data_IF_117277628394
#
_entry.id   IF_117277628394
#
_cell.length_a   1.000
_cell.length_b   1.000
_cell.length_c   1.000
_cell.angle_alpha   90.00
_cell.angle_beta   90.00
_cell.angle_gamma   90.00
#
_symmetry.space_group_name_H-M   'P 1'
#
loop_
_entity.id
_entity.type
_entity.pdbx_description
1 polymer ?
#
# COMPACT_ATOMS: atom_id res chain seq x y z
N UNK A 1 18.45 20.03 9.13
CA UNK A 1 18.21 19.20 7.78
C UNK A 1 19.67 18.07 8.11
N UNK A 2 20.38 18.35 7.79
CA UNK A 2 21.66 17.36 8.00
C UNK A 2 21.59 16.09 8.52
N UNK A 3 20.96 15.86 9.88
CA UNK A 3 21.11 14.93 10.73
C UNK A 3 19.56 14.13 10.10
N UNK A 4 18.74 14.68 9.22
CA UNK A 4 17.25 13.83 8.84
C UNK A 4 18.01 13.41 7.21
N UNK A 5 18.39 13.88 6.81
CA UNK A 5 19.42 13.40 5.30
C UNK A 5 19.79 12.08 5.18
N UNK A 6 20.89 12.06 6.31
CA UNK A 6 21.38 10.92 7.23
C UNK A 6 20.95 9.92 7.79
N UNK A 7 20.14 9.84 8.00
CA UNK A 7 18.36 9.13 8.93
C UNK A 7 17.99 8.47 7.38
N UNK A 8 17.46 9.35 6.75
CA UNK A 8 16.37 8.48 5.69
C UNK A 8 17.19 7.93 4.68
N UNK A 9 19.01 8.40 4.60
CA UNK A 9 20.01 7.66 3.55
C UNK A 9 20.29 6.31 4.34
N UNK A 10 20.38 6.01 5.51
CA UNK A 10 20.79 5.13 6.16
C UNK A 10 19.81 3.86 6.54
N UNK A 11 18.23 4.40 6.51
CA UNK A 11 17.30 3.75 7.66
C UNK A 11 16.06 3.79 6.63
N UNK A 12 15.89 4.65 6.46
CA UNK A 12 14.09 5.22 5.68
C UNK A 12 14.13 5.00 4.07
N UNK A 13 15.50 4.99 3.53
CA UNK A 13 15.60 4.85 1.88
C UNK A 13 14.72 3.88 1.23
N UNK A 14 14.65 2.83 1.84
CA UNK A 14 13.53 1.83 1.32
C UNK A 14 12.07 2.27 1.51
N UNK A 15 11.44 2.21 2.78
CA UNK A 15 10.56 2.65 2.87
C UNK A 15 9.65 3.96 2.52
N UNK A 16 10.85 5.04 2.27
CA UNK A 16 10.60 6.48 1.07
C UNK A 16 10.19 6.01 0.34
N UNK A 17 11.21 4.88 -0.51
CA UNK A 17 10.66 4.29 -2.23
C UNK A 17 9.32 3.70 -2.01
N UNK A 18 9.32 2.76 -1.62
CA UNK A 18 7.82 1.86 -0.98
C UNK A 18 7.05 3.18 -1.39
N UNK A 19 7.19 3.77 -0.20
CA UNK A 19 5.82 4.58 -0.38
C UNK A 19 5.52 5.83 -1.25
N UNK A 20 6.47 6.52 -2.15
CA UNK A 20 6.31 7.06 -3.35
C UNK A 20 5.88 6.11 -4.38
N UNK A 21 6.27 4.83 -4.49
CA UNK A 21 5.83 3.67 -5.42
C UNK A 21 4.16 3.47 -5.24
N UNK A 22 3.52 3.48 -4.24
CA UNK A 22 2.52 3.75 -3.64
C UNK A 22 1.86 4.66 -4.40
N UNK A 23 2.24 5.65 -3.61
CA UNK A 23 1.34 6.69 -4.47
C UNK A 23 1.17 7.34 -5.44
N UNK A 24 2.56 6.71 -6.71
CA UNK A 24 2.21 6.89 -7.81
C UNK A 24 1.63 5.84 -8.80
N UNK A 25 1.69 4.52 -7.95
CA UNK A 25 0.53 3.71 -8.41
C UNK A 25 -1.24 4.03 -8.01
N UNK A 26 -1.38 5.15 -7.10
CA UNK A 26 -2.46 5.54 -6.66
C UNK A 26 -2.64 6.32 -7.42
N UNK A 27 -1.98 7.56 -7.80
CA UNK A 27 -2.40 8.49 -8.98
C UNK A 27 -2.48 7.81 -10.11
N UNK A 28 -1.64 6.92 -10.47
CA UNK A 28 -1.68 6.44 -12.08
C UNK A 28 -3.25 5.73 -11.69
N UNK A 29 -3.78 5.29 -11.20
CA UNK A 29 -5.31 4.31 -10.72
C UNK A 29 -6.28 5.50 -10.96
N UNK A 30 -5.94 6.44 -10.06
CA UNK A 30 -7.21 7.23 -10.11
C UNK A 30 -7.30 8.07 -11.49
N UNK A 31 -6.10 8.47 -11.72
CA UNK A 31 -6.39 9.68 -13.13
C UNK A 31 -6.20 9.10 -14.51
N UNK A 32 -5.76 7.59 -14.62
CA UNK A 32 -5.63 7.24 -15.62
C UNK A 32 -6.39 5.37 -15.95
N UNK A 33 -6.18 4.62 -14.99
CA UNK A 33 -6.60 3.67 -15.04
C UNK A 33 -8.12 3.46 -14.81
N UNK A 34 -8.70 3.85 -13.99
CA UNK A 34 -10.15 4.59 -13.31
C UNK A 34 -10.75 5.03 -14.51
N UNK A 35 -10.53 6.46 -15.11
CA UNK A 35 -11.18 7.08 -16.18
C UNK A 35 -11.23 6.22 -17.57
N UNK A 36 -9.70 5.57 -17.91
CA UNK A 36 -9.98 4.92 -18.73
C UNK A 36 -11.25 3.89 -19.26
N UNK A 37 -10.94 2.97 -17.96
CA UNK A 37 -11.90 2.32 -17.99
C UNK A 37 -13.72 2.16 -17.85
N UNK A 38 -13.89 2.76 -16.67
CA UNK A 38 -15.14 3.92 -16.87
C UNK A 38 -15.73 4.42 -18.60
N UNK A 39 -14.20 4.91 -18.93
CA UNK A 39 -14.68 5.45 -20.55
C UNK A 39 -15.16 4.27 -21.33
N UNK A 40 -14.60 3.00 -21.41
CA UNK A 40 -14.48 2.08 -22.20
C UNK A 40 -16.13 1.55 -21.85
N UNK A 41 -16.58 1.36 -20.76
CA UNK A 41 -17.33 1.03 -20.56
C UNK A 41 -18.88 1.65 -20.57
N UNK A 42 -18.38 3.43 -20.64
CA UNK A 42 -19.84 3.99 -20.81
C UNK A 42 -20.03 3.72 -22.66
N UNK A 43 -18.90 3.94 -23.46
CA UNK A 43 -18.93 3.40 -25.26
C UNK A 43 -19.67 2.24 -25.37
N UNK A 44 -19.16 1.08 -24.49
CA UNK A 44 -19.69 0.07 -24.72
C UNK A 44 -21.51 0.01 -24.71
N UNK A 45 -22.10 1.14 -23.91
CA UNK A 45 -23.67 1.13 -23.77
C UNK A 45 -23.89 0.22 -22.06
N UNK A 46 -22.93 -0.59 -21.57
CA UNK A 46 -23.12 -1.26 -20.47
C UNK A 46 -23.03 -0.65 -19.31
N UNK A 47 -23.26 0.49 -18.96
CA UNK A 47 -23.38 1.33 -17.74
C UNK A 47 -25.04 1.71 -17.80
N UNK A 48 -25.63 1.04 -18.54
CA UNK A 48 -27.13 1.30 -18.46
C UNK A 48 -28.25 1.00 -17.39
N UNK A 49 -27.63 -0.02 -16.93
CA UNK A 49 -28.68 -1.57 -16.37
C UNK A 49 -27.65 -2.23 -15.07
N UNK A 50 -26.93 -1.93 -14.36
CA UNK A 50 -26.26 -2.01 -13.73
C UNK A 50 -24.97 -1.93 -13.29
N UNK A 51 -24.37 -2.07 -12.26
CA UNK A 51 -22.76 -1.94 -11.65
C UNK A 51 -21.74 -2.85 -12.30
N UNK A 52 -20.95 -2.78 -12.18
CA UNK A 52 -19.13 -2.85 -13.00
C UNK A 52 -19.20 -4.51 -13.02
N UNK A 53 -19.86 -5.61 -12.45
CA UNK A 53 -20.15 -6.89 -12.71
C UNK A 53 -21.25 -7.18 -13.83
N UNK A 54 -22.67 -5.86 -13.81
CA UNK A 54 -23.09 -6.26 -14.72
C UNK A 54 -23.24 -5.74 -15.89
N UNK A 55 -21.74 -5.26 -16.09
CA UNK A 55 -21.31 -4.33 -16.97
C UNK A 55 -19.87 -5.24 -17.69
N UNK A 56 -19.92 -6.49 -17.55
CA UNK A 56 -19.32 -7.60 -18.18
C UNK A 56 -17.67 -7.30 -17.83
N UNK A 57 -17.62 -6.17 -17.30
CA UNK A 57 -15.96 -6.01 -16.65
C UNK A 57 -15.74 -7.49 -15.88
N UNK A 58 -14.76 -8.11 -16.35
CA UNK A 58 -14.14 -9.31 -15.07
C UNK A 58 -14.05 -8.83 -14.07
N UNK A 59 -14.33 -10.09 -13.00
CA UNK A 59 -14.24 -9.49 -11.96
C UNK A 59 -12.85 -8.91 -10.98
N UNK A 60 -12.48 -9.33 -11.30
CA UNK A 60 -10.27 -8.79 -11.08
C UNK A 60 -10.67 -7.18 -12.00
N UNK A 61 -11.22 -6.72 -12.72
CA UNK A 61 -11.39 -5.51 -13.20
C UNK A 61 -11.75 -4.79 -11.96
N UNK A 62 -13.11 -5.21 -11.69
CA UNK A 62 -14.11 -4.48 -10.63
C UNK A 62 -13.70 -5.11 -9.16
N UNK A 63 -12.73 -5.47 -9.08
CA UNK A 63 -12.00 -5.48 -7.42
C UNK A 63 -10.76 -4.66 -7.95
N UNK A 64 -10.08 -4.59 -9.41
CA UNK A 64 -8.87 -3.81 -9.53
C UNK A 64 -9.70 -2.01 -8.99
N UNK A 65 -10.82 -1.75 -9.61
CA UNK A 65 -10.72 -0.30 -9.91
C UNK A 65 -11.67 0.05 -8.41
N UNK A 66 -12.20 -1.06 -8.07
CA UNK A 66 -13.04 -0.71 -6.11
C UNK A 66 -11.69 -0.54 -4.99
N UNK A 67 -11.34 -1.59 -5.09
CA UNK A 67 -10.49 -2.04 -3.99
C UNK A 67 -8.68 -1.42 -3.98
N UNK A 68 -8.07 -1.25 -5.65
CA UNK A 68 -6.82 -1.40 -5.54
C UNK A 68 -6.01 -0.33 -4.79
N UNK A 69 -6.76 1.09 -4.65
CA UNK A 69 -6.36 1.98 -3.91
C UNK A 69 -6.01 1.64 -1.88
N UNK A 70 -7.58 1.41 -1.48
CA UNK A 70 -7.36 0.79 -0.38
C UNK A 70 -6.28 -0.33 0.04
N UNK A 71 -5.73 -1.10 -1.03
CA UNK A 71 -4.50 -2.03 -0.82
C UNK A 71 -3.62 -1.46 -0.68
N UNK A 72 -3.54 -0.18 -1.81
CA UNK A 72 -2.12 0.82 -1.66
C UNK A 72 -2.29 1.71 -0.47
N UNK A 73 -3.37 2.01 -0.12
CA UNK A 73 -3.65 2.88 0.97
C UNK A 73 -2.76 2.22 2.39
N UNK A 74 -2.94 0.40 2.51
CA UNK A 74 -2.61 -0.22 4.00
C UNK A 74 -1.30 0.01 3.78
N UNK A 75 -0.70 -0.23 2.52
CA UNK A 75 0.90 -0.62 2.17
C UNK A 75 1.73 0.77 2.19
N UNK A 76 0.79 2.11 1.84
CA UNK A 76 1.31 3.01 1.93
C UNK A 76 1.31 3.46 3.73
N UNK A 77 0.50 3.07 4.48
CA UNK A 77 0.25 3.53 5.57
C UNK A 77 1.68 3.20 6.50
N UNK A 78 1.50 1.67 6.16
CA UNK A 78 3.04 1.26 7.41
C UNK A 78 4.00 1.53 6.53
N UNK A 79 4.69 1.88 5.08
CA UNK A 79 5.53 2.33 4.51
C UNK A 79 6.25 4.21 5.44
N UNK A 80 4.72 4.39 5.54
CA UNK A 80 4.75 5.75 6.38
C UNK A 80 5.01 6.19 7.29
N UNK A 81 4.82 5.13 8.11
CA UNK A 81 4.79 4.77 9.98
C UNK A 81 6.34 4.57 10.13
N UNK A 82 6.76 3.31 9.20
CA UNK A 82 8.18 2.61 9.24
C UNK A 82 9.42 3.86 9.06
N UNK A 83 8.96 4.70 7.76
CA UNK A 83 9.70 5.85 7.87
C UNK A 83 9.92 7.21 8.37
N UNK A 84 8.41 7.37 9.45
CA UNK A 84 8.49 8.58 10.47
C UNK A 84 9.64 7.83 11.62
N UNK A 85 9.35 6.92 11.48
CA UNK A 85 10.10 6.16 13.30
C UNK A 85 11.08 5.86 12.62
N UNK A 86 11.83 5.51 11.42
CA UNK A 86 13.47 5.07 10.85
C UNK A 86 13.76 6.88 11.12
N UNK A 87 13.26 7.89 10.46
CA UNK A 87 13.51 9.50 11.27
C UNK A 87 13.95 10.00 12.37
N UNK A 88 12.64 9.49 13.87
CA UNK A 88 12.32 10.03 15.10
C UNK A 88 13.45 9.29 15.85
N UNK A 89 13.32 7.79 15.72
CA UNK A 89 14.08 6.73 16.65
C UNK A 89 14.25 5.30 15.58
N UNK A 90 15.41 5.26 14.80
CA UNK A 90 15.42 4.62 13.78
C UNK A 90 15.87 3.15 14.82
N UNK A 91 15.81 3.12 15.80
CA UNK A 91 16.16 1.74 17.02
C UNK A 91 14.83 0.95 16.70
N UNK A 92 13.52 1.88 16.19
CA UNK A 92 12.35 1.12 16.69
C UNK A 92 11.96 0.51 14.91
N UNK A 93 10.88 -0.03 14.76
CA UNK A 93 9.89 -0.48 13.69
C UNK A 93 9.15 -1.23 13.81
N UNK A 94 8.16 -1.25 13.11
CA UNK A 94 6.87 -2.60 12.90
C UNK A 94 7.60 -3.52 12.39
N UNK A 95 7.88 -4.44 13.01
CA UNK A 95 8.46 -5.72 11.89
C UNK A 95 7.82 -6.97 12.39
N UNK A 96 6.83 -6.90 13.27
CA UNK A 96 6.02 -8.22 13.59
C UNK A 96 4.53 -8.19 12.65
N UNK A 97 4.60 -9.27 12.41
CA UNK A 97 3.41 -9.30 11.29
C UNK A 97 2.00 -8.71 11.99
N UNK A 98 1.48 -9.89 13.19
CA UNK A 98 0.77 -8.83 13.93
C UNK A 98 0.31 -7.67 14.46
N UNK A 99 1.12 -6.84 14.71
CA UNK A 99 1.22 -5.56 14.71
C UNK A 99 1.34 -5.08 13.86
N UNK A 100 1.64 -4.89 12.50
CA UNK A 100 1.58 -4.81 11.59
C UNK A 100 0.21 -4.31 10.77
N UNK A 101 -0.52 -5.66 11.04
CA UNK A 101 -1.82 -6.06 10.90
C UNK A 101 -2.76 -5.98 11.65
N UNK A 102 -2.98 -5.83 13.11
CA UNK A 102 -3.71 -4.81 13.96
C UNK A 102 -3.69 -3.33 13.93
N UNK A 103 -2.17 -2.78 13.53
CA UNK A 103 -2.22 -1.05 13.33
C UNK A 103 -2.92 -1.16 12.03
N UNK A 104 -2.73 -1.49 10.95
CA UNK A 104 -3.50 -1.36 9.90
C UNK A 104 -5.33 -1.41 10.16
N UNK A 105 -5.53 -2.76 9.97
CA UNK A 105 -6.92 -2.91 10.86
C UNK A 105 -8.09 -2.03 11.50
N UNK A 106 -6.90 -0.85 12.61
CA UNK A 106 -7.58 -0.32 13.16
C UNK A 106 -7.83 1.10 12.01
N UNK A 107 -6.33 1.35 11.78
CA UNK A 107 -5.98 2.45 10.27
C UNK A 107 -7.33 2.37 9.28
N UNK A 108 -7.90 1.64 8.69
CA UNK A 108 -9.18 0.56 7.89
C UNK A 108 -10.28 0.66 8.69
N UNK A 109 -10.37 0.07 9.41
CA UNK A 109 -11.90 0.86 10.34
C UNK A 109 -12.41 1.95 10.87
N UNK A 110 -10.78 3.40 11.12
CA UNK A 110 -10.89 4.76 11.37
C UNK A 110 -11.68 4.74 9.77
N UNK A 111 -10.85 5.07 8.76
CA UNK A 111 -11.38 5.18 7.40
C UNK A 111 -12.83 4.88 6.82
N UNK A 112 -12.81 3.54 7.43
CA UNK A 112 -14.04 3.36 6.74
C UNK A 112 -15.50 3.35 7.65
N UNK A 113 -15.25 3.45 9.22
CA UNK A 113 -16.16 4.35 9.69
C UNK A 113 -15.98 5.67 10.49
N UNK A 114 -15.05 6.01 10.57
CA UNK A 114 -14.73 7.77 10.60
C UNK A 114 -14.97 8.53 9.68
N UNK A 115 -14.49 8.19 8.62
CA UNK A 115 -14.36 9.06 7.31
C UNK A 115 -15.60 9.75 6.77
N UNK A 116 -16.57 8.67 6.68
CA UNK A 116 -18.25 9.03 6.28
C UNK A 116 -18.82 9.96 7.70
N UNK A 117 -18.20 10.10 8.75
CA UNK A 117 -18.83 11.31 9.88
C UNK A 117 -18.40 12.57 8.89
N UNK A 118 -17.27 12.66 8.28
CA UNK A 118 -16.72 14.01 7.49
C UNK A 118 -16.81 13.91 6.02
N UNK A 119 -17.52 13.26 5.75
CA UNK A 119 -17.22 13.27 4.21
C UNK A 119 -19.01 12.60 3.76
N UNK A 120 -19.88 13.37 3.47
CA UNK A 120 -21.25 12.94 3.11
C UNK A 120 -20.76 12.30 1.74
N UNK A 121 -21.54 10.93 1.47
CA UNK A 121 -21.96 10.04 0.05
C UNK A 121 -20.76 8.92 0.40
N UNK A 122 -19.90 8.73 1.44
CA UNK A 122 -18.85 7.42 1.47
C UNK A 122 -19.46 6.72 2.40
N UNK A 123 -19.60 5.37 1.54
CA UNK A 123 -20.86 4.03 1.82
C UNK A 123 -19.60 3.12 2.54
N UNK A 124 -20.56 2.51 3.73
CA UNK A 124 -19.38 1.72 4.12
C UNK A 124 -19.15 0.44 3.36
N UNK A 125 -17.76 0.21 2.80
CA UNK A 125 -17.43 -1.03 2.22
C UNK A 125 -16.50 -2.55 3.34
N UNK A 126 -17.19 -3.84 3.91
CA UNK A 126 -16.36 -4.29 5.07
C UNK A 126 -14.89 -4.48 4.19
N UNK A 127 -15.12 -4.92 2.64
CA UNK A 127 -14.01 -5.17 2.04
C UNK A 127 -12.76 -4.55 1.47
N UNK A 128 -13.27 -2.98 1.55
CA UNK A 128 -12.08 -1.98 2.35
C UNK A 128 -11.00 -2.43 3.22
N UNK A 129 -11.57 -2.78 4.03
CA UNK A 129 -11.02 -3.09 5.57
C UNK A 129 -10.04 -4.45 5.79
N UNK A 130 -10.06 -5.08 4.25
CA UNK A 130 -9.65 -6.50 4.07
C UNK A 130 -8.33 -5.89 3.10
N UNK A 131 -9.18 -5.29 1.78
CA UNK A 131 -7.98 -4.71 0.84
C UNK A 131 -7.06 -3.96 1.67
N UNK A 132 -6.82 -2.63 2.83
CA UNK A 132 -6.33 -2.24 3.70
C UNK A 132 -5.40 -3.34 4.25
N UNK A 133 -5.98 -4.34 4.66
CA UNK A 133 -4.97 -5.49 5.29
C UNK A 133 -4.01 -6.62 4.93
N UNK A 134 -4.33 -7.04 3.43
CA UNK A 134 -3.92 -7.26 2.15
C UNK A 134 -2.59 -6.54 2.39
N UNK A 135 -2.57 -5.16 1.64
CA UNK A 135 -2.21 -3.99 1.46
C UNK A 135 -1.03 -3.78 2.71
N UNK A 136 -1.24 -3.97 4.38
CA UNK A 136 -0.45 -3.78 4.90
C UNK A 136 0.58 -5.64 5.09
N UNK A 137 0.26 -6.66 5.05
CA UNK A 137 0.30 -8.19 4.28
C UNK A 137 1.69 -7.86 3.40
N UNK A 138 1.21 -7.16 2.08
CA UNK A 138 2.39 -7.15 1.15
C UNK A 138 3.49 -6.64 1.67
N UNK A 139 3.02 -5.58 2.47
CA UNK A 139 4.49 -4.71 2.31
C UNK A 139 5.13 -4.88 3.94
N UNK A 140 4.93 -5.69 4.67
CA UNK A 140 5.41 -6.90 5.57
C UNK A 140 6.11 -8.04 4.35
N UNK A 141 5.43 -8.41 3.26
CA UNK A 141 6.31 -9.26 2.57
C UNK A 141 7.23 -8.41 1.86
N UNK A 142 7.61 -7.64 1.56
CA UNK A 142 8.75 -6.84 0.94
C UNK A 142 9.62 -6.59 2.27
N UNK A 143 9.28 -6.29 3.10
CA UNK A 143 10.25 -6.27 4.21
C UNK A 143 10.60 -7.45 4.56
N UNK A 144 10.43 -8.87 4.65
CA UNK A 144 11.19 -10.35 4.35
C UNK A 144 12.21 -10.19 3.08
N UNK A 145 11.30 -10.40 1.80
CA UNK A 145 12.15 -10.29 0.85
C UNK A 145 13.37 -9.13 0.68
N UNK A 146 13.50 -8.16 1.57
CA UNK A 146 14.41 -6.84 1.96
C UNK A 146 15.89 -7.56 2.82
N UNK A 147 14.85 -8.54 3.75
CA UNK A 147 15.99 -9.07 5.09
C UNK A 147 17.18 -10.18 4.44
N UNK A 148 15.75 -11.13 3.79
CA UNK A 148 17.01 -11.87 2.43
C UNK A 148 17.87 -11.73 1.44
N UNK A 149 17.29 -10.67 1.17
CA UNK A 149 18.86 -10.30 0.08
C UNK A 149 19.85 -10.02 0.70
N UNK A 150 19.17 -8.99 1.63
CA UNK A 150 20.75 -8.42 2.35
C UNK A 150 21.37 -9.48 2.98
N UNK A 151 20.85 -10.57 3.64
CA UNK A 151 21.80 -11.76 4.14
C UNK A 151 22.69 -12.48 2.91
N UNK A 152 22.09 -12.33 2.06
CA UNK A 152 22.80 -13.20 0.73
C UNK A 152 24.02 -12.48 0.81
N UNK A 153 23.40 -11.31 0.17
CA UNK A 153 24.68 -10.23 0.09
C UNK A 153 26.27 -10.16 1.23
N UNK A 154 25.42 -10.38 2.18
CA UNK A 154 26.51 -10.33 3.54
C UNK A 154 27.46 -12.16 3.41
N UNK A 155 26.62 -12.94 3.32
CA UNK A 155 27.46 -14.32 2.67
C UNK A 155 28.17 -14.18 1.47
N UNK A 156 27.56 -13.52 0.94
CA UNK A 156 28.95 -13.65 -0.79
C UNK A 156 30.16 -12.46 -0.23
N UNK A 157 29.87 -11.24 0.54
CA UNK A 157 30.96 -10.47 1.03
C UNK A 157 31.94 -11.18 1.97
N UNK A 158 31.76 -12.35 2.80
CA UNK A 158 32.33 -13.04 3.56
C UNK A 158 33.11 -13.64 2.90
N UNK A 159 32.48 -14.58 1.94
CA UNK A 159 33.60 -15.69 1.42
C UNK A 159 34.33 -15.15 0.35
N UNK A 160 34.11 -13.90 -0.02
CA UNK A 160 35.13 -13.19 -1.25
C UNK A 160 36.24 -12.87 -0.11
N UNK A 161 36.26 -12.41 1.14
CA UNK A 161 36.99 -11.97 1.85
C UNK A 161 38.22 -12.86 2.14
N UNK A 162 37.74 -14.16 2.21
CA UNK A 162 38.57 -15.26 2.89
C UNK A 162 39.46 -16.41 1.57
N UNK A 163 39.41 -15.76 0.34
CA UNK A 163 40.15 -15.66 -0.69
C UNK A 163 41.19 -14.83 -0.56
#
# INVERSE_FOLDING_TARGET
MHLLVLRLKKYGAFDACLLVAALALFAINEHLVKPAALSTAFASGVLANGGALAAGLSFAKAVVLGHLNDFLGGFAFLAYTNLLIALVQPRYRICRFSVALVYIFCCGLFWEYAAPLFVPDSVSDPWDVLAYCMGGAAYWGACIVRRHVRMDAHASHSSARKL
#
